data_IF_144187513077
#
_entry.id   IF_144187513077
#
_cell.length_a   1.000
_cell.length_b   1.000
_cell.length_c   1.000
_cell.angle_alpha   90.00
_cell.angle_beta   90.00
_cell.angle_gamma   90.00
#
_symmetry.space_group_name_H-M   'P 1'
#
loop_
_entity.id
_entity.type
_entity.pdbx_description
1 polymer ?
#
# COMPACT_ATOMS: atom_id res chain seq x y z
N UNK A 1 6.47 -12.05 -2.30
CA UNK A 1 5.39 -11.32 -2.59
C UNK A 1 5.97 -9.89 -3.28
N UNK A 2 6.50 -8.97 -2.59
CA UNK A 2 6.86 -8.09 -3.11
C UNK A 2 8.11 -7.83 -4.14
N UNK A 3 8.93 -8.80 -4.33
CA UNK A 3 9.77 -8.87 -5.67
C UNK A 3 8.74 -9.41 -6.78
N UNK A 4 7.73 -10.01 -6.62
CA UNK A 4 7.01 -10.30 -7.57
C UNK A 4 5.88 -9.25 -7.95
N UNK A 5 5.69 -8.29 -7.35
CA UNK A 5 5.12 -7.21 -7.79
C UNK A 5 6.08 -6.12 -9.04
N UNK A 6 7.15 -5.82 -8.71
CA UNK A 6 8.08 -5.44 -9.56
C UNK A 6 8.01 -6.19 -11.04
N UNK A 7 7.78 -7.60 -10.74
CA UNK A 7 7.49 -8.05 -12.46
C UNK A 7 5.97 -8.02 -13.02
N UNK A 8 4.84 -7.32 -12.59
CA UNK A 8 3.91 -7.22 -13.46
C UNK A 8 3.95 -6.13 -14.45
N UNK A 9 3.59 -6.55 -15.40
CA UNK A 9 3.33 -5.94 -16.62
C UNK A 9 2.96 -5.14 -16.81
N UNK A 10 1.61 -4.75 -15.64
CA UNK A 10 0.76 -3.85 -15.19
C UNK A 10 0.85 -2.77 -14.51
N UNK A 11 -0.29 -1.74 -14.46
CA UNK A 11 -0.04 -0.88 -13.57
C UNK A 11 -0.75 -1.60 -12.13
N UNK A 12 -0.30 -1.54 -11.00
CA UNK A 12 -1.17 -2.04 -9.65
C UNK A 12 -1.36 -0.96 -8.56
N UNK A 13 -2.25 -1.39 -7.81
CA UNK A 13 -2.46 -0.49 -6.47
C UNK A 13 -2.89 -1.62 -5.48
N UNK A 14 -1.99 -1.65 -4.33
CA UNK A 14 -2.33 -2.38 -2.97
C UNK A 14 -2.59 -1.60 -1.49
N UNK A 15 -3.74 -2.02 -0.94
CA UNK A 15 -3.77 -1.19 0.09
C UNK A 15 -3.26 -2.02 1.40
N UNK A 16 -2.68 -1.85 2.01
CA UNK A 16 -2.19 -2.29 3.35
C UNK A 16 -2.41 -1.52 4.74
N UNK A 17 -2.15 -2.30 6.05
CA UNK A 17 -1.92 -1.35 7.04
C UNK A 17 -1.04 -1.06 7.30
N UNK A 18 -0.89 0.47 7.78
CA UNK A 18 0.21 1.27 7.66
C UNK A 18 1.44 0.68 9.13
N UNK A 19 2.11 -0.23 8.53
CA UNK A 19 3.10 -0.76 9.92
C UNK A 19 4.56 -0.92 9.57
N UNK A 20 5.31 -0.97 10.51
CA UNK A 20 6.71 -1.03 9.83
C UNK A 20 7.33 -2.31 8.98
N UNK A 21 6.90 -2.87 9.11
CA UNK A 21 6.99 -4.20 8.63
C UNK A 21 6.32 -3.98 6.83
N UNK A 22 5.45 -3.58 6.65
CA UNK A 22 4.70 -2.96 5.48
C UNK A 22 5.72 -1.83 4.65
N UNK A 23 5.83 -0.92 5.28
CA UNK A 23 7.14 -0.08 4.60
C UNK A 23 8.50 -0.67 4.39
N UNK A 24 8.88 -1.60 5.16
CA UNK A 24 10.06 -2.04 4.87
C UNK A 24 10.18 -3.00 4.12
N UNK A 25 9.11 -3.67 3.93
CA UNK A 25 9.03 -4.88 2.87
C UNK A 25 8.40 -4.26 1.40
N UNK A 26 7.91 -2.66 1.12
CA UNK A 26 7.59 -2.62 0.14
C UNK A 26 8.48 -1.12 -0.11
N UNK A 27 9.93 -0.89 0.32
CA UNK A 27 10.34 0.26 0.36
C UNK A 27 10.70 1.20 -1.22
N UNK A 28 10.75 -0.05 -2.10
CA UNK A 28 10.97 0.28 -3.52
C UNK A 28 10.07 0.92 -3.97
N UNK A 29 8.88 0.79 -3.84
CA UNK A 29 7.55 1.14 -4.25
C UNK A 29 6.89 2.63 -3.80
N UNK A 30 6.07 3.39 -4.42
CA UNK A 30 5.89 4.42 -3.84
C UNK A 30 4.82 4.60 -3.53
N UNK A 31 4.68 5.06 -2.16
CA UNK A 31 3.90 4.90 -1.26
C UNK A 31 2.35 6.54 -1.36
N UNK A 32 1.23 5.90 -0.49
CA UNK A 32 0.56 7.17 0.03
C UNK A 32 -0.37 6.66 1.33
N UNK A 33 -0.04 7.32 1.83
CA UNK A 33 -0.80 7.56 3.32
C UNK A 33 -2.19 8.14 3.29
N UNK A 34 -2.83 7.01 3.52
CA UNK A 34 -4.68 7.23 3.27
C UNK A 34 -4.98 7.27 4.74
N UNK A 35 -6.25 7.99 4.79
CA UNK A 35 -6.89 7.66 6.45
C UNK A 35 -7.56 7.11 5.79
N UNK A 36 -7.91 5.75 6.93
CA UNK A 36 -8.59 4.76 7.17
C UNK A 36 -10.45 5.00 7.07
N UNK A 37 -11.14 4.83 5.84
CA UNK A 37 -12.16 4.87 6.56
C UNK A 37 -12.84 3.33 6.59
N UNK A 38 -13.39 3.30 7.93
CA UNK A 38 -13.15 2.12 8.97
C UNK A 38 -14.53 1.96 8.29
N UNK A 39 -15.28 1.05 7.47
CA UNK A 39 -16.26 0.49 7.04
C UNK A 39 -16.23 -1.14 7.27
N UNK A 40 -16.85 -1.30 9.00
CA UNK A 40 -17.09 -2.69 9.71
C UNK A 40 -17.56 -2.68 10.85
N UNK A 41 -18.55 -3.12 11.27
CA UNK A 41 -19.07 -3.65 12.75
C UNK A 41 -18.38 -4.43 12.97
N UNK A 42 -16.84 -4.12 14.14
CA UNK A 42 -16.09 -4.95 14.94
C UNK A 42 -14.56 -4.00 14.76
N UNK A 43 -14.45 -2.89 14.01
CA UNK A 43 -13.57 -2.38 14.26
C UNK A 43 -13.45 -1.07 14.88
N UNK A 44 -13.96 -1.43 16.03
CA UNK A 44 -13.81 0.02 16.90
C UNK A 44 -12.33 0.59 18.07
N UNK A 45 -11.78 1.64 17.25
CA UNK A 45 -10.73 2.07 18.11
C UNK A 45 -9.15 1.90 17.94
N UNK A 46 -8.76 1.00 16.46
CA UNK A 46 -7.31 1.21 16.40
C UNK A 46 -7.24 1.55 15.31
N UNK A 47 -6.63 3.40 15.55
CA UNK A 47 -5.76 4.02 14.82
C UNK A 47 -4.98 3.56 14.01
N UNK A 48 -5.37 2.52 12.90
CA UNK A 48 -4.61 1.80 11.86
C UNK A 48 -4.22 2.33 10.34
N UNK A 49 -3.70 3.50 10.25
CA UNK A 49 -3.33 4.24 8.96
C UNK A 49 -3.44 2.95 7.69
N UNK A 50 -3.80 3.33 6.64
CA UNK A 50 -3.51 2.88 5.42
C UNK A 50 -2.92 2.89 4.48
N UNK A 51 -1.51 2.38 4.01
CA UNK A 51 -0.72 2.71 3.11
C UNK A 51 -0.94 2.04 1.59
N UNK A 52 -1.12 2.59 0.52
CA UNK A 52 -1.32 2.42 -0.60
C UNK A 52 0.05 2.67 -1.77
N UNK A 53 0.20 1.39 -1.77
CA UNK A 53 1.60 1.12 -2.53
C UNK A 53 0.99 0.78 -4.18
N UNK A 54 1.62 2.15 -4.94
CA UNK A 54 1.69 1.68 -6.37
C UNK A 54 2.87 1.54 -7.13
N UNK A 55 2.39 0.57 -8.09
CA UNK A 55 3.54 0.59 -8.95
C UNK A 55 3.31 0.02 -10.21
N UNK A 56 4.41 -0.50 -11.00
CA UNK A 56 3.83 -1.06 -12.59
C UNK A 56 4.75 -0.01 -13.46
N UNK A 57 4.95 -0.67 -15.07
CA UNK A 57 5.63 -0.22 -15.91
C UNK A 57 4.74 1.01 -16.08
N UNK A 58 5.18 2.16 -16.56
CA UNK A 58 4.60 3.60 -17.14
C UNK A 58 3.99 4.33 -16.18
N UNK A 59 4.27 4.09 -14.41
CA UNK A 59 3.95 5.43 -13.65
C UNK A 59 4.51 6.79 -13.76
N UNK A 60 3.63 7.48 -14.10
CA UNK A 60 4.87 8.87 -14.45
C UNK A 60 5.48 9.30 -12.85
N UNK A 61 6.74 9.45 -13.41
CA UNK A 61 7.61 10.48 -11.66
C UNK A 61 7.18 11.74 -11.77
N UNK A 62 6.30 11.49 -10.88
CA UNK A 62 5.21 12.73 -10.30
C UNK A 62 6.36 13.95 -9.54
#
# INVERSE_FOLDING_TARGET
MAEHLKTVKGRFLISLNDCEGVREVFKDFQFATVEPTLYGAGLHGKDVGVVVVMGGKDLPLA
#
